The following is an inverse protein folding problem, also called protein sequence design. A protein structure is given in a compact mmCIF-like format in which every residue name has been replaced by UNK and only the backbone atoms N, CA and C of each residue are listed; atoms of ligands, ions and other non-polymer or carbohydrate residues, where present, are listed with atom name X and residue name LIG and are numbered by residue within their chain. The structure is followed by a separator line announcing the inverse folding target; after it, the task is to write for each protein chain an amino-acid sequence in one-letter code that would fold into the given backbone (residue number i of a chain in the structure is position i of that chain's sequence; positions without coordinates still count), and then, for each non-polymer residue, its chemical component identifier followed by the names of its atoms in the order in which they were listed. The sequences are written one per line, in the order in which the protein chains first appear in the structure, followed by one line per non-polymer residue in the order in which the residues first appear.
data_IF_402855187607
#
_entry.id   IF_402855187607
#
_cell.length_a   1.000
_cell.length_b   1.000
_cell.length_c   1.000
_cell.angle_alpha   90.00
_cell.angle_beta   90.00
_cell.angle_gamma   90.00
#
_symmetry.space_group_name_H-M   'P 1'
#
loop_
_entity.id
_entity.type
_entity.pdbx_description
1 polymer ?
#
# COMPACT_ATOMS: atom_id res chain seq x y z
N UNK A 1 4.62 6.58 8.71
CA UNK A 1 4.93 7.42 7.85
C UNK A 1 3.90 8.49 9.17
N UNK A 2 5.33 9.65 9.34
CA UNK A 2 4.84 10.69 10.44
C UNK A 2 3.91 11.19 9.38
N UNK A 3 2.88 12.12 10.08
CA UNK A 3 1.75 12.97 9.53
C UNK A 3 2.32 13.87 8.43
N UNK A 4 3.43 14.41 8.96
CA UNK A 4 4.44 15.54 8.03
C UNK A 4 4.73 14.61 6.67
N UNK A 5 5.45 13.84 6.84
CA UNK A 5 5.80 12.78 5.80
C UNK A 5 4.51 12.90 4.56
N UNK A 6 3.14 12.06 5.28
CA UNK A 6 2.37 12.16 4.44
C UNK A 6 2.11 13.28 3.55
N UNK A 7 1.74 14.26 4.25
CA UNK A 7 1.34 15.63 3.72
C UNK A 7 2.54 15.91 2.63
N UNK A 8 3.72 15.95 2.41
CA UNK A 8 4.52 15.72 1.42
C UNK A 8 4.91 14.83 0.49
N UNK A 9 4.50 13.22 0.98
CA UNK A 9 3.97 12.52 -0.04
C UNK A 9 2.94 12.85 -0.93
N UNK A 10 1.83 12.92 -0.61
CA UNK A 10 0.77 13.39 -1.23
C UNK A 10 0.64 14.52 -2.25
N UNK A 11 1.71 16.07 -2.00
CA UNK A 11 2.05 16.63 -2.58
C UNK A 11 3.14 16.09 -3.37
N UNK A 12 3.91 15.43 -3.45
CA UNK A 12 4.73 14.86 -4.54
C UNK A 12 3.94 14.27 -5.33
N UNK A 13 3.28 13.41 -4.87
CA UNK A 13 2.59 12.56 -5.29
C UNK A 13 1.38 13.18 -6.87
N UNK A 14 0.55 13.98 -6.28
CA UNK A 14 -0.64 14.75 -6.38
C UNK A 14 0.37 15.59 -8.05
N UNK A 15 1.85 16.21 -7.65
CA UNK A 15 2.27 16.48 -9.09
C UNK A 15 2.73 15.99 -9.29
N UNK A 16 3.25 14.89 -9.71
CA UNK A 16 4.28 13.78 -10.63
C UNK A 16 2.73 13.11 -11.18
N UNK A 17 1.43 13.30 -10.76
CA UNK A 17 0.44 12.81 -11.47
C UNK A 17 -0.10 14.05 -12.12
N UNK A 18 -0.08 15.09 -12.19
CA UNK A 18 -0.35 16.52 -12.88
C UNK A 18 0.77 16.22 -14.05
N UNK A 19 1.95 16.05 -13.93
CA UNK A 19 2.74 15.78 -14.78
C UNK A 19 2.34 14.78 -15.67
N UNK A 20 2.73 13.57 -15.56
CA UNK A 20 2.31 12.82 -16.10
C UNK A 20 1.36 12.87 -17.05
N UNK A 21 0.11 13.17 -16.90
CA UNK A 21 -1.12 13.97 -17.35
C UNK A 21 -1.27 14.64 -18.12
N UNK A 22 -0.53 15.47 -18.05
CA UNK A 22 0.00 16.36 -19.05
C UNK A 22 1.19 15.89 -20.24
N UNK A 23 1.87 14.63 -19.93
CA UNK A 23 3.03 14.16 -20.84
C UNK A 23 1.84 13.49 -21.73
N UNK A 24 0.87 12.29 -20.83
CA UNK A 24 0.04 11.49 -22.01
C UNK A 24 -0.53 12.66 -23.61
N UNK A 25 -1.04 13.74 -22.86
CA UNK A 25 -1.54 14.42 -23.62
C UNK A 25 -0.87 15.19 -24.41
N UNK A 26 0.74 15.53 -24.63
CA UNK A 26 1.83 16.44 -25.31
C UNK A 26 2.96 15.48 -25.87
N UNK A 27 2.83 13.95 -25.78
CA UNK A 27 3.34 13.45 -26.35
C UNK A 27 4.07 12.84 -27.40
N UNK A 28 4.82 13.64 -27.85
CA UNK A 28 5.26 13.70 -29.38
C UNK A 28 5.22 14.98 -29.94
N UNK A 29 4.76 16.32 -29.12
CA UNK A 29 4.44 17.59 -29.32
C UNK A 29 5.56 18.33 -29.50
N UNK A 30 6.51 18.51 -30.50
CA UNK A 30 7.28 19.48 -30.93
C UNK A 30 7.48 20.89 -30.49
N UNK A 31 5.93 21.26 -30.29
CA UNK A 31 5.79 22.60 -29.13
C UNK A 31 5.45 22.42 -27.83
N UNK A 32 5.84 21.17 -27.23
CA UNK A 32 5.69 21.15 -25.66
C UNK A 32 6.53 21.66 -24.92
N UNK A 33 5.96 21.79 -23.54
CA UNK A 33 7.09 22.89 -22.43
C UNK A 33 8.13 21.67 -21.82
N UNK A 34 7.71 20.11 -22.54
CA UNK A 34 8.86 19.64 -22.00
C UNK A 34 10.57 19.61 -23.20
N UNK A 35 10.56 20.77 -24.29
CA UNK A 35 11.31 20.95 -25.00
C UNK A 35 12.26 21.62 -24.76
N UNK A 36 11.67 22.68 -23.30
CA UNK A 36 12.54 23.53 -22.86
C UNK A 36 14.07 22.79 -21.81
N UNK A 37 13.70 21.44 -21.90
CA UNK A 37 14.67 20.34 -20.70
C UNK A 37 14.94 19.55 -21.96
N UNK A 38 14.58 18.48 -23.30
CA UNK A 38 14.93 17.92 -24.07
C UNK A 38 13.90 18.06 -25.46
N UNK A 39 15.11 18.53 -26.12
CA UNK A 39 14.72 18.93 -27.56
C UNK A 39 13.99 18.06 -28.04
N UNK A 40 14.89 16.81 -28.34
CA UNK A 40 14.00 15.42 -29.15
C UNK A 40 12.55 14.75 -29.07
N UNK A 41 11.39 14.85 -29.26
CA UNK A 41 9.91 13.94 -29.11
C UNK A 41 9.96 12.60 -29.10
N UNK A 42 11.10 12.36 -29.57
CA UNK A 42 11.22 10.72 -29.65
C UNK A 42 11.64 9.84 -28.16
N UNK A 43 11.80 11.13 -27.50
CA UNK A 43 12.20 10.55 -25.94
C UNK A 43 10.95 10.68 -24.97
N UNK A 44 9.79 11.14 -25.45
CA UNK A 44 8.61 11.57 -24.86
C UNK A 44 8.18 10.20 -24.16
N UNK A 45 8.17 9.15 -24.72
CA UNK A 45 7.34 7.86 -24.68
C UNK A 45 8.09 7.31 -23.52
N UNK A 46 9.53 7.07 -23.90
CA UNK A 46 10.08 6.92 -22.80
C UNK A 46 10.13 7.66 -21.23
N UNK A 47 9.72 8.80 -21.26
CA UNK A 47 10.03 9.60 -19.94
C UNK A 47 8.73 9.35 -19.55
N UNK A 48 7.50 9.12 -20.52
CA UNK A 48 6.50 9.05 -19.81
C UNK A 48 6.12 7.55 -19.01
N UNK A 49 6.94 6.79 -19.49
CA UNK A 49 6.98 5.72 -18.92
C UNK A 49 8.00 5.33 -17.85
N UNK A 50 8.64 5.74 -17.57
CA UNK A 50 9.56 6.36 -16.56
C UNK A 50 8.88 6.73 -15.40
N UNK A 51 8.37 7.85 -15.22
CA UNK A 51 7.72 8.75 -14.67
C UNK A 51 5.85 7.75 -13.86
N UNK A 52 5.33 6.71 -15.42
CA UNK A 52 4.56 6.12 -14.56
C UNK A 52 5.17 5.09 -13.79
N UNK A 53 6.36 4.65 -14.22
CA UNK A 53 6.87 3.60 -13.10
C UNK A 53 7.16 3.78 -11.55
N UNK A 54 7.60 5.56 -11.76
CA UNK A 54 7.89 5.77 -10.46
C UNK A 54 6.57 5.75 -9.94
N UNK A 55 5.59 6.72 -10.36
CA UNK A 55 4.35 6.50 -9.71
C UNK A 55 3.57 5.53 -8.97
N UNK A 56 4.09 4.35 -9.74
CA UNK A 56 3.42 2.65 -9.38
C UNK A 56 4.45 2.71 -8.20
N UNK A 57 5.48 2.20 -8.33
CA UNK A 57 6.52 2.23 -6.93
C UNK A 57 5.82 3.04 -5.95
N UNK A 58 5.75 4.25 -6.24
CA UNK A 58 5.64 4.90 -4.79
C UNK A 58 3.80 4.86 -4.48
N UNK A 59 2.58 4.07 -5.16
CA UNK A 59 1.81 3.58 -4.70
C UNK A 59 1.78 2.44 -4.18
N UNK A 60 2.61 1.60 -4.51
CA UNK A 60 2.67 0.22 -4.21
C UNK A 60 3.39 1.01 -2.50
N UNK A 61 4.72 1.11 -2.47
CA UNK A 61 5.11 1.57 -1.37
C UNK A 61 4.38 1.87 -0.02
N UNK A 62 3.20 3.33 -0.56
CA UNK A 62 2.48 3.59 0.62
C UNK A 62 1.38 2.42 1.02
N UNK A 63 0.88 2.10 -0.21
CA UNK A 63 0.08 0.67 0.33
C UNK A 63 0.79 -0.47 0.95
N UNK A 64 1.81 -0.37 0.94
CA UNK A 64 2.75 -1.62 1.49
C UNK A 64 3.00 -1.18 3.66
N UNK A 65 3.95 0.37 3.27
CA UNK A 65 3.67 0.84 4.73
C UNK A 65 2.56 1.47 5.30
N UNK A 66 1.54 1.66 4.84
CA UNK A 66 -0.08 1.87 5.10
C UNK A 66 -0.92 0.68 5.73
N UNK A 67 -0.41 -0.51 5.56
CA UNK A 67 -1.18 -1.87 5.64
C UNK A 67 -1.42 -1.96 7.06
N UNK A 68 -1.39 -1.27 7.95
CA UNK A 68 -1.27 -1.65 9.20
C UNK A 68 -3.05 -1.32 10.17
N UNK A 69 -4.11 -0.75 9.21
CA UNK A 69 -5.13 -0.47 9.69
C UNK A 69 -6.04 -1.76 9.50
N UNK A 70 -6.08 -2.19 8.50
CA UNK A 70 -6.48 -3.53 8.08
C UNK A 70 -6.88 -4.67 9.33
N UNK A 71 -5.62 -5.24 9.63
CA UNK A 71 -5.63 -6.15 10.72
C UNK A 71 -6.04 -5.50 12.47
N UNK A 72 -5.63 -4.58 12.42
CA UNK A 72 -6.21 -3.76 13.46
C UNK A 72 -7.66 -3.70 13.70
N UNK A 73 -8.60 -3.19 12.68
CA UNK A 73 -9.99 -3.03 12.58
C UNK A 73 -10.41 -4.50 12.45
N UNK A 74 -9.82 -5.43 11.83
CA UNK A 74 -10.29 -6.99 12.20
C UNK A 74 -10.66 -7.54 13.26
N UNK A 75 -9.14 -7.11 13.86
CA UNK A 75 -8.98 -7.80 15.38
C UNK A 75 -9.72 -7.26 16.65
N UNK A 76 -10.40 -5.88 16.34
CA UNK A 76 -11.40 -4.99 16.82
C UNK A 76 -12.63 -5.20 16.84
N UNK A 77 -12.76 -5.83 15.19
CA UNK A 77 -13.91 -6.37 15.17
C UNK A 77 -14.29 -7.46 15.59
N UNK A 78 -13.81 -8.56 16.19
CA UNK A 78 -13.75 -10.25 16.53
C UNK A 78 -12.87 -10.00 17.57
N UNK A 79 -13.05 -9.04 18.83
CA UNK A 79 -12.82 -9.09 19.90
C UNK A 79 -13.49 -9.54 20.93
N UNK A 80 -14.75 -9.78 21.03
CA UNK A 80 -15.06 -11.19 21.92
C UNK A 80 -14.67 -12.16 21.33
N UNK A 81 -14.40 -12.58 19.88
CA UNK A 81 -14.20 -13.87 20.15
C UNK A 81 -12.76 -14.01 20.43
N UNK A 82 -12.07 -13.57 20.58
CA UNK A 82 -10.45 -13.29 20.55
C UNK A 82 -10.84 -13.55 21.87
N UNK A 83 -11.21 -12.91 22.70
CA UNK A 83 -11.61 -12.90 24.52
C UNK A 83 -11.62 -14.33 24.80
N UNK A 84 -12.89 -15.02 24.00
CA UNK A 84 -13.73 -16.31 23.69
C UNK A 84 -12.35 -17.65 23.74
N UNK A 85 -11.99 -17.10 22.81
CA UNK A 85 -10.35 -18.20 22.29
C UNK A 85 -9.39 -18.07 23.26
N UNK A 86 -8.99 -16.98 24.03
CA UNK A 86 -7.73 -17.09 24.96
C UNK A 86 -8.44 -17.53 26.55
N UNK A 87 -9.65 -17.49 26.84
CA UNK A 87 -10.31 -17.71 28.24
C UNK A 87 -9.75 -19.78 27.88
N UNK A 88 -10.12 -20.25 26.64
CA UNK A 88 -10.10 -21.36 26.16
C UNK A 88 -8.29 -22.04 26.12
N UNK A 89 -7.67 -20.90 26.18
CA UNK A 89 -6.21 -21.31 26.26
C UNK A 89 -5.12 -20.97 25.17
N UNK A 90 -6.09 -20.80 23.93
CA UNK A 90 -5.67 -20.78 22.98
C UNK A 90 -4.59 -19.44 22.48
N UNK A 91 -3.30 -19.92 21.99
CA UNK A 91 -2.20 -19.52 21.64
C UNK A 91 -2.74 -17.72 20.81
N UNK A 92 -1.58 -16.73 20.33
CA UNK A 92 -2.16 -15.77 19.72
C UNK A 92 -2.27 -16.70 18.31
N UNK A 93 -1.87 -17.19 17.39
CA UNK A 93 -0.97 -17.79 16.60
C UNK A 93 -2.43 -18.62 16.27
N UNK A 94 -3.06 -19.57 17.37
CA UNK A 94 -4.08 -20.54 17.41
C UNK A 94 -5.61 -19.20 16.81
N UNK A 95 -5.59 -18.36 17.65
CA UNK A 95 -6.51 -17.23 17.35
C UNK A 95 -6.44 -16.19 15.93
N UNK A 96 -5.24 -15.88 15.35
CA UNK A 96 -5.11 -15.79 14.02
C UNK A 96 -5.49 -16.24 13.31
N UNK A 97 -4.77 -17.50 13.19
CA UNK A 97 -5.20 -19.04 12.18
C UNK A 97 -7.05 -18.73 12.03
N UNK A 98 -7.44 -18.93 13.08
CA UNK A 98 -8.91 -19.16 13.49
C UNK A 98 -9.71 -17.85 12.81
N UNK A 99 -9.21 -16.36 13.02
CA UNK A 99 -9.60 -14.99 12.18
C UNK A 99 -8.95 -15.61 10.62
N UNK A 100 -8.05 -15.84 10.46
CA UNK A 100 -7.88 -16.08 8.62
C UNK A 100 -8.84 -16.99 7.80
N UNK A 101 -9.04 -18.25 8.86
CA UNK A 101 -9.88 -19.19 8.68
C UNK A 101 -11.68 -18.58 8.71
N UNK A 102 -11.67 -17.71 8.96
CA UNK A 102 -13.22 -16.93 8.91
C UNK A 102 -13.35 -16.29 7.84
N UNK A 103 -11.93 -15.59 7.93
CA UNK A 103 -11.95 -15.03 6.11
C UNK A 103 -11.91 -15.52 5.19
N UNK A 104 -12.13 -17.00 5.05
CA UNK A 104 -11.60 -17.95 3.62
C UNK A 104 -10.31 -17.69 3.13
N UNK A 105 -9.13 -16.98 4.08
CA UNK A 105 -8.02 -16.98 3.22
C UNK A 105 -7.35 -17.98 3.38
N UNK A 106 -6.82 -18.75 2.22
CA UNK A 106 -6.26 -19.84 1.38
C UNK A 106 -4.77 -19.88 2.37
N UNK A 107 -4.50 -21.10 2.14
CA UNK A 107 -2.86 -21.12 3.10
C UNK A 107 -1.96 -20.74 1.85
N UNK A 108 -0.63 -20.09 1.94
CA UNK A 108 0.13 -19.66 0.74
C UNK A 108 0.79 -18.63 1.55
N UNK A 109 1.80 -17.93 0.97
CA UNK A 109 2.64 -16.72 1.29
C UNK A 109 1.95 -15.64 1.74
N UNK A 110 1.25 -15.13 1.64
CA UNK A 110 0.45 -14.33 2.26
C UNK A 110 -0.41 -14.39 3.42
N UNK A 111 -0.77 -15.54 4.02
CA UNK A 111 -1.24 -16.22 4.85
C UNK A 111 0.10 -16.35 5.79
N UNK A 112 0.94 -16.73 5.43
CA UNK A 112 1.78 -16.70 6.63
C UNK A 112 2.56 -15.13 6.86
N UNK A 113 2.20 -14.37 6.19
CA UNK A 113 2.67 -13.15 6.24
C UNK A 113 1.19 -12.54 7.23
N UNK A 114 0.26 -12.84 6.88
CA UNK A 114 -0.97 -12.57 7.80
C UNK A 114 -0.85 -12.93 9.21
N UNK A 115 -0.67 -13.92 9.50
CA UNK A 115 -0.43 -15.01 10.74
C UNK A 115 0.23 -13.83 11.49
N UNK A 116 1.63 -13.54 10.99
CA UNK A 116 2.60 -12.62 11.70
C UNK A 116 2.00 -11.94 12.09
N UNK A 117 1.25 -11.24 11.47
CA UNK A 117 1.10 -9.38 11.45
C UNK A 117 -0.27 -9.83 12.65
N UNK A 118 -1.48 -10.62 12.44
CA UNK A 118 -2.26 -10.61 13.59
C UNK A 118 -1.77 -10.72 14.71
N UNK A 119 -0.43 -11.86 14.75
CA UNK A 119 -0.07 -11.89 15.88
C UNK A 119 0.33 -11.00 16.70
N UNK A 120 1.19 -10.26 16.19
CA UNK A 120 1.93 -8.93 16.87
C UNK A 120 1.03 -7.80 17.31
N UNK A 121 -0.01 -7.91 16.28
CA UNK A 121 -1.50 -7.16 16.89
C UNK A 121 -2.06 -7.44 17.93
N UNK A 122 -2.35 -8.63 18.38
CA UNK A 122 -2.92 -9.65 18.83
C UNK A 122 -2.04 -9.75 20.44
N UNK A 123 -0.77 -9.41 20.21
CA UNK A 123 0.38 -9.16 21.28
C UNK A 123 -0.30 -7.77 22.15
N UNK A 124 -0.78 -6.82 21.69
CA UNK A 124 -0.96 -5.23 21.82
C UNK A 124 -2.49 -5.65 22.30
N UNK A 125 -3.08 -6.44 22.00
CA UNK A 125 -4.46 -6.79 22.51
C UNK A 125 -4.47 -7.45 23.64
N UNK A 126 -5.02 -7.63 25.25
CA UNK A 126 -4.83 -8.21 26.01
C UNK A 126 -6.43 -8.71 25.80
#
# INVERSE_FOLDING_TARGET
MSEQSKKVFFIVFALLSVFIAYLIFNVGNPNSLLRYIIEDPSYDIIILVAFAVLLSVMSFYYAHTNETGGYEKIVQANLKKIQKLRRKGKTNEEIAQSILKAMNIRRGYRYHYAVKRLVLILEKVK
#
